data_IF_781714547278
#
_entry.id   IF_781714547278
#
_cell.length_a   1.000
_cell.length_b   1.000
_cell.length_c   1.000
_cell.angle_alpha   90.00
_cell.angle_beta   90.00
_cell.angle_gamma   90.00
#
_symmetry.space_group_name_H-M   'P 1'
#
loop_
_entity.id
_entity.type
_entity.pdbx_description
1 polymer ?
#
# COMPACT_ATOMS: atom_id res chain seq x y z
N UNK A 1 23.21 15.01 12.26
CA UNK A 1 21.84 15.94 12.88
C UNK A 1 20.44 15.74 12.85
N UNK A 2 19.78 14.80 13.92
CA UNK A 2 18.67 14.18 13.29
C UNK A 2 17.24 14.99 13.24
N UNK A 3 16.80 15.05 11.75
CA UNK A 3 15.33 15.89 10.81
C UNK A 3 14.52 15.03 10.57
N UNK A 4 14.96 13.52 10.89
CA UNK A 4 13.69 13.11 10.25
C UNK A 4 12.26 12.58 11.39
N UNK A 5 12.35 13.45 12.58
CA UNK A 5 11.61 12.87 13.64
C UNK A 5 10.06 14.13 13.09
N UNK A 6 9.94 14.78 12.14
CA UNK A 6 8.87 15.67 11.91
C UNK A 6 8.03 14.73 10.60
N UNK A 7 8.10 14.42 10.28
CA UNK A 7 7.44 13.64 9.38
C UNK A 7 6.49 12.76 10.28
N UNK A 8 6.74 12.13 10.59
CA UNK A 8 6.27 10.68 11.76
C UNK A 8 5.34 11.46 12.56
N UNK A 9 5.24 12.75 13.31
CA UNK A 9 4.74 13.67 13.45
C UNK A 9 3.19 14.01 12.71
N UNK A 10 3.56 14.41 11.15
CA UNK A 10 2.82 15.17 10.40
C UNK A 10 1.90 13.72 9.98
N UNK A 11 2.55 12.54 10.04
CA UNK A 11 1.44 11.55 8.99
C UNK A 11 0.75 10.88 10.22
N UNK A 12 1.32 10.89 11.74
CA UNK A 12 -0.05 10.51 13.00
C UNK A 12 -1.00 12.02 12.58
N UNK A 13 -0.71 13.29 12.82
CA UNK A 13 -1.78 14.22 12.49
C UNK A 13 -2.62 14.03 11.31
N UNK A 14 -1.87 13.28 10.11
CA UNK A 14 -2.64 13.59 8.80
C UNK A 14 -3.31 11.76 9.34
N UNK A 15 -2.96 11.02 9.37
CA UNK A 15 -3.98 9.80 9.67
C UNK A 15 -4.90 9.82 11.49
N UNK A 16 -4.83 10.74 11.94
CA UNK A 16 -5.36 10.78 13.16
C UNK A 16 -6.84 10.41 13.04
N UNK A 17 -7.81 10.72 12.38
CA UNK A 17 -9.32 10.65 12.39
C UNK A 17 -9.42 9.27 11.97
N UNK A 18 -8.77 8.19 11.41
CA UNK A 18 -8.49 7.00 10.84
C UNK A 18 -8.22 6.20 12.23
N UNK A 19 -7.24 6.53 12.43
CA UNK A 19 -6.21 6.10 13.89
C UNK A 19 -7.51 5.90 14.99
N UNK A 20 -8.30 7.54 15.17
CA UNK A 20 -9.49 7.40 16.07
C UNK A 20 -10.48 6.83 16.40
N UNK A 21 -10.59 6.32 14.70
CA UNK A 21 -11.77 5.29 14.54
C UNK A 21 -11.59 4.15 14.72
N UNK A 22 -10.57 3.99 14.38
CA UNK A 22 -10.36 2.11 14.65
C UNK A 22 -9.47 1.98 15.74
N UNK A 23 -8.95 2.62 16.78
CA UNK A 23 -8.56 1.96 18.01
C UNK A 23 -9.70 2.66 18.75
N UNK A 24 -10.74 3.44 18.39
CA UNK A 24 -11.82 3.81 19.34
C UNK A 24 -12.80 1.85 19.37
N UNK A 25 -12.57 1.15 19.05
CA UNK A 25 -13.00 -0.12 18.82
C UNK A 25 -11.92 -1.06 20.41
N UNK A 26 -11.31 -0.77 20.35
CA UNK A 26 -10.60 -1.26 21.92
C UNK A 26 -9.79 0.10 22.32
N UNK A 27 -9.76 0.97 23.49
CA UNK A 27 -9.39 2.57 23.34
C UNK A 27 -8.56 1.79 24.56
N UNK A 28 -8.67 1.05 25.60
CA UNK A 28 -8.52 0.33 27.07
C UNK A 28 -7.22 -0.51 26.36
N UNK A 29 -7.13 -1.31 25.68
CA UNK A 29 -6.03 -1.86 24.82
C UNK A 29 -4.94 -1.49 24.77
N UNK A 30 -5.16 -0.56 23.81
CA UNK A 30 -4.51 0.71 23.12
C UNK A 30 -3.74 1.35 24.24
N UNK A 31 -4.66 1.90 25.12
CA UNK A 31 -4.07 2.54 26.44
C UNK A 31 -3.13 2.09 27.07
N UNK A 32 -3.63 0.47 27.29
CA UNK A 32 -2.27 -0.33 28.34
C UNK A 32 -1.05 -0.61 27.68
N UNK A 33 -1.39 -0.64 26.20
CA UNK A 33 -0.10 -0.82 25.23
C UNK A 33 0.82 0.36 25.11
N UNK A 34 0.37 1.29 25.29
CA UNK A 34 1.40 2.29 25.18
C UNK A 34 1.60 2.49 26.64
N UNK A 35 1.08 2.41 27.47
CA UNK A 35 1.54 2.61 28.48
C UNK A 35 2.86 1.38 28.89
N UNK A 36 2.75 0.09 28.55
CA UNK A 36 3.87 -0.75 28.68
C UNK A 36 4.81 -0.05 27.68
N UNK A 37 5.13 0.34 26.76
CA UNK A 37 6.19 1.19 26.26
C UNK A 37 6.47 2.47 26.56
N UNK A 38 6.13 2.54 27.50
CA UNK A 38 6.02 4.73 28.34
C UNK A 38 6.25 5.79 27.57
N UNK A 39 5.42 6.10 26.59
CA UNK A 39 5.03 6.41 25.46
C UNK A 39 4.40 7.80 26.16
N UNK A 40 3.58 7.53 26.80
CA UNK A 40 2.50 8.61 28.04
C UNK A 40 3.57 8.81 29.31
N UNK A 41 3.41 9.94 29.36
CA UNK A 41 3.90 10.36 31.18
C UNK A 41 2.79 9.73 32.27
N UNK A 42 3.02 9.49 32.96
CA UNK A 42 2.20 8.91 34.11
C UNK A 42 0.75 10.32 34.08
N UNK A 43 1.02 11.25 33.77
CA UNK A 43 -0.26 11.95 33.89
C UNK A 43 -0.61 12.22 32.76
N UNK A 44 -0.28 11.80 31.58
CA UNK A 44 -0.86 12.09 30.59
C UNK A 44 -1.84 10.30 30.09
N UNK A 45 -1.46 9.48 30.66
CA UNK A 45 -1.91 8.01 31.08
C UNK A 45 -3.34 8.61 31.91
N UNK A 46 -2.97 9.20 33.39
CA UNK A 46 -3.56 9.32 33.93
C UNK A 46 -5.24 10.34 33.63
N UNK A 47 -4.94 11.36 32.75
CA UNK A 47 -5.99 12.06 31.38
C UNK A 47 -6.80 11.02 30.62
N UNK A 48 -6.05 10.62 29.98
CA UNK A 48 -6.59 9.29 29.07
C UNK A 48 -7.31 8.43 29.89
N UNK A 49 -6.95 7.64 30.67
CA UNK A 49 -7.88 7.33 31.35
C UNK A 49 -8.65 7.50 32.32
N UNK A 50 -8.88 8.84 32.10
CA UNK A 50 -9.93 9.41 32.86
C UNK A 50 -11.35 9.79 31.85
N UNK A 51 -11.02 9.91 30.60
CA UNK A 51 -11.76 10.16 29.71
C UNK A 51 -12.13 8.81 29.39
N UNK A 52 -14.19 9.38 29.03
CA UNK A 52 -15.20 8.12 29.50
C UNK A 52 -15.18 7.84 28.00
N UNK A 53 -15.25 8.67 27.10
CA UNK A 53 -15.33 8.40 25.88
C UNK A 53 -14.46 7.94 24.85
N UNK A 54 -14.43 6.64 24.48
CA UNK A 54 -13.04 5.50 23.61
C UNK A 54 -12.58 6.90 22.57
N UNK A 55 -13.65 7.08 21.39
CA UNK A 55 -12.72 8.16 20.40
C UNK A 55 -11.91 9.05 21.12
N UNK A 56 -12.81 10.48 22.18
CA UNK A 56 -12.10 11.15 22.60
C UNK A 56 -10.39 10.89 23.62
N UNK A 57 -10.61 9.36 24.03
CA UNK A 57 -9.36 8.91 24.96
C UNK A 57 -8.42 8.40 24.43
N UNK A 58 -8.83 7.95 23.01
CA UNK A 58 -7.74 7.80 21.51
C UNK A 58 -7.60 9.39 21.36
N UNK A 59 -7.96 10.62 21.19
CA UNK A 59 -7.73 11.38 20.90
C UNK A 59 -6.87 12.25 21.65
N UNK A 60 -6.85 12.37 22.60
CA UNK A 60 -5.87 12.64 23.79
C UNK A 60 -4.56 11.97 23.89
N UNK A 61 -5.10 10.61 23.48
CA UNK A 61 -3.98 9.78 23.67
C UNK A 61 -2.60 10.14 22.33
N UNK A 62 -3.71 10.41 21.58
CA UNK A 62 -2.92 10.96 19.99
C UNK A 62 -2.00 12.42 20.53
N UNK A 63 -2.74 13.40 20.75
CA UNK A 63 -2.40 14.56 21.36
C UNK A 63 -1.28 14.49 22.25
N UNK A 64 -1.21 14.02 23.35
CA UNK A 64 -0.37 13.92 24.45
C UNK A 64 1.08 13.02 23.13
N UNK A 65 0.76 12.22 22.23
CA UNK A 65 1.78 11.76 21.81
C UNK A 65 2.97 13.00 20.90
N UNK A 66 1.67 13.47 20.34
CA UNK A 66 2.10 14.96 19.47
C UNK A 66 2.70 15.98 19.80
N UNK A 67 2.33 16.07 21.30
CA UNK A 67 2.86 17.09 22.05
C UNK A 67 4.20 16.91 22.71
N UNK A 68 4.44 15.00 23.43
CA UNK A 68 5.77 15.04 23.78
C UNK A 68 6.69 14.99 22.90
N UNK A 69 6.19 15.20 21.56
CA UNK A 69 7.65 15.08 19.96
C UNK A 69 7.80 14.03 19.72
N UNK A 70 9.01 13.70 18.64
CA UNK A 70 8.78 13.02 17.56
C UNK A 70 8.89 11.47 18.18
N UNK A 71 10.12 11.47 19.55
CA UNK A 71 10.54 10.15 19.80
C UNK A 71 9.03 9.62 20.04
N UNK A 72 7.90 10.06 20.60
CA UNK A 72 6.86 9.58 21.61
C UNK A 72 6.32 9.18 20.08
N UNK A 73 6.27 10.15 19.44
CA UNK A 73 5.29 9.65 17.45
C UNK A 73 6.02 8.36 17.11
N UNK A 74 7.33 8.39 17.37
CA UNK A 74 7.87 6.90 16.12
C UNK A 74 7.74 5.74 17.40
N UNK A 75 7.58 5.64 18.60
CA UNK A 75 7.28 4.92 19.42
C UNK A 75 5.63 4.32 19.23
N UNK A 76 4.95 5.08 18.99
CA UNK A 76 3.54 5.26 18.90
C UNK A 76 3.17 3.83 17.23
N UNK A 77 4.28 4.48 16.60
CA UNK A 77 4.04 4.02 15.18
C UNK A 77 4.80 2.79 15.00
N UNK A 78 5.58 2.59 15.63
CA UNK A 78 6.06 1.04 16.20
C UNK A 78 5.09 0.26 17.11
N UNK A 79 4.61 0.68 18.08
CA UNK A 79 3.39 -0.02 18.54
C UNK A 79 2.39 -0.57 17.35
N UNK A 80 1.69 0.57 16.45
CA UNK A 80 0.73 -0.10 15.51
C UNK A 80 0.94 -0.82 14.70
N UNK A 81 2.84 -0.95 14.20
CA UNK A 81 2.89 -2.27 14.23
C UNK A 81 3.24 -3.43 14.40
N UNK A 82 3.36 -3.83 16.29
CA UNK A 82 2.74 -4.75 16.51
C UNK A 82 2.04 -5.70 16.18
N UNK A 83 2.34 -7.11 16.25
CA UNK A 83 1.34 -8.13 15.95
C UNK A 83 -0.07 -8.17 16.47
N UNK A 84 0.48 -7.67 18.11
CA UNK A 84 -0.65 -7.57 18.78
C UNK A 84 -1.72 -6.87 18.58
N UNK A 85 -1.42 -5.75 18.22
CA UNK A 85 -2.68 -4.32 17.40
C UNK A 85 -2.96 -4.60 16.20
N UNK A 86 -2.32 -4.68 15.57
CA UNK A 86 -2.65 -5.74 13.72
C UNK A 86 -4.16 -6.91 14.10
N UNK A 87 -3.68 -7.63 14.99
CA UNK A 87 -4.71 -9.13 15.24
C UNK A 87 -5.89 -8.38 15.99
N UNK A 88 -5.41 -7.23 17.13
CA UNK A 88 -7.27 -6.79 17.66
C UNK A 88 -7.54 -5.57 16.29
N UNK A 89 -6.55 -5.08 15.37
CA UNK A 89 -6.91 -3.77 14.62
C UNK A 89 -6.79 -4.34 13.07
N UNK A 90 -7.14 -5.38 12.22
CA UNK A 90 -6.74 -5.79 10.86
C UNK A 90 -6.84 -4.33 9.86
N UNK A 91 -7.76 -3.37 10.46
CA UNK A 91 -7.66 -1.85 9.59
C UNK A 91 -6.02 -1.17 10.04
N UNK A 92 -5.60 -1.30 10.91
CA UNK A 92 -4.19 -0.86 10.84
C UNK A 92 -3.68 -0.90 9.84
N UNK A 93 -3.63 -2.56 9.36
CA UNK A 93 -2.62 -2.26 8.13
C UNK A 93 -2.31 -1.47 7.25
N UNK A 94 -2.64 -0.61 7.08
CA UNK A 94 -2.29 0.40 5.74
C UNK A 94 -0.84 1.36 6.69
N UNK A 95 -0.55 1.27 8.13
CA UNK A 95 0.17 1.76 8.54
C UNK A 95 1.84 1.34 8.18
N UNK A 96 1.35 0.02 7.65
CA UNK A 96 2.52 -1.06 7.48
C UNK A 96 3.68 -0.29 6.25
N UNK A 97 2.61 -0.23 5.52
CA UNK A 97 2.97 0.14 3.77
C UNK A 97 3.92 1.80 4.31
N UNK A 98 3.33 2.62 5.38
CA UNK A 98 4.40 3.82 4.92
C UNK A 98 5.57 4.64 5.81
N UNK A 99 6.09 3.02 6.19
CA UNK A 99 7.72 3.03 6.49
C UNK A 99 8.59 2.31 5.11
N UNK A 100 8.07 2.34 3.97
CA UNK A 100 8.76 1.40 3.22
C UNK A 100 9.50 2.14 2.13
N UNK A 101 10.31 3.64 2.71
CA UNK A 101 10.71 4.51 2.16
C UNK A 101 12.35 5.22 3.04
N UNK A 102 12.16 5.03 4.66
CA UNK A 102 13.53 5.28 5.29
C UNK A 102 14.48 3.84 5.87
N UNK A 103 15.50 4.02 4.72
CA UNK A 103 16.34 3.27 4.77
C UNK A 103 16.87 1.66 5.60
N UNK A 104 17.04 1.43 4.68
CA UNK A 104 18.05 -0.35 5.15
C UNK A 104 19.23 -0.38 4.09
N UNK A 105 20.26 -0.09 5.04
CA UNK A 105 21.24 0.62 4.35
C UNK A 105 22.65 -0.59 4.76
N UNK A 106 23.47 -1.15 3.57
CA UNK A 106 24.70 -1.82 3.50
C UNK A 106 25.10 -2.98 4.94
N UNK A 107 25.71 -4.23 3.89
CA UNK A 107 26.81 -4.66 4.00
C UNK A 107 27.15 -5.61 2.77
N UNK A 108 28.16 -5.66 1.65
CA UNK A 108 29.25 -6.00 2.12
C UNK A 108 30.34 -6.21 0.62
N UNK A 109 31.15 -5.41 1.20
CA UNK A 109 32.06 -5.48 -0.41
C UNK A 109 33.04 -6.59 -0.70
N UNK A 110 33.66 -6.88 -1.86
CA UNK A 110 34.66 -7.04 -2.08
C UNK A 110 34.84 -7.01 -3.99
N UNK A 111 35.52 -5.94 -4.21
CA UNK A 111 37.11 -5.89 -5.32
C UNK A 111 37.19 -6.66 -6.55
N UNK A 112 37.37 -6.63 -7.73
CA UNK A 112 38.15 -6.02 -8.06
C UNK A 112 37.79 -5.88 -10.15
N UNK A 113 38.48 -5.11 -10.95
CA UNK A 113 39.09 -4.00 -11.00
C UNK A 113 40.02 -4.61 -11.98
N UNK A 114 39.60 -4.05 -13.68
CA UNK A 114 40.72 -3.90 -14.23
C UNK A 114 40.53 -4.41 -15.52
N UNK A 115 40.12 -3.12 -17.01
CA UNK A 115 41.24 -2.09 -17.15
C UNK A 115 40.11 -1.81 -18.20
N UNK A 116 39.95 -0.22 -18.10
CA UNK A 116 40.49 0.85 -18.83
C UNK A 116 40.80 1.30 -20.60
N UNK A 117 40.51 2.21 -21.12
CA UNK A 117 40.36 3.31 -21.43
C UNK A 117 39.16 3.75 -22.63
N UNK A 118 38.45 4.78 -23.03
CA UNK A 118 38.44 5.52 -23.24
C UNK A 118 37.04 6.78 -22.73
N UNK A 119 37.08 7.37 -22.03
CA UNK A 119 35.79 8.52 -22.35
C UNK A 119 35.96 9.45 -23.44
N UNK A 120 34.32 9.69 -23.91
CA UNK A 120 33.38 10.72 -23.59
C UNK A 120 32.07 10.48 -23.61
N UNK A 121 31.03 10.99 -22.67
CA UNK A 121 29.65 10.45 -22.96
C UNK A 121 28.88 11.72 -22.26
N UNK A 122 27.64 12.18 -22.10
CA UNK A 122 26.14 11.28 -22.24
C UNK A 122 24.99 11.91 -22.59
N UNK A 123 23.90 10.97 -23.00
CA UNK A 123 22.51 10.88 -22.73
C UNK A 123 21.64 10.30 -23.91
N UNK A 124 21.06 8.89 -24.10
CA UNK A 124 20.02 9.12 -22.77
C UNK A 124 19.72 7.43 -22.87
N UNK A 125 19.93 6.42 -21.80
CA UNK A 125 19.85 5.09 -21.59
C UNK A 125 18.12 4.48 -22.16
N UNK A 126 18.77 3.94 -23.38
CA UNK A 126 17.65 2.70 -23.92
C UNK A 126 18.29 1.39 -22.94
N UNK A 127 17.07 1.36 -22.94
CA UNK A 127 16.84 -0.34 -22.88
C UNK A 127 17.43 -1.13 -21.74
N UNK A 128 17.38 -0.98 -19.79
CA UNK A 128 17.16 -2.06 -18.98
C UNK A 128 15.71 -1.83 -18.25
N UNK A 129 14.31 -2.34 -19.04
CA UNK A 129 13.57 -3.00 -18.59
C UNK A 129 13.39 -4.00 -19.78
N UNK A 130 13.46 -5.05 -20.27
CA UNK A 130 12.54 -5.92 -20.77
C UNK A 130 11.23 -5.73 -20.35
N UNK A 131 10.02 -5.91 -20.19
CA UNK A 131 8.75 -5.26 -19.76
C UNK A 131 7.98 -6.96 -20.13
N UNK A 132 8.22 -7.38 -19.11
CA UNK A 132 7.59 -8.81 -18.98
C UNK A 132 6.11 -8.83 -19.69
N UNK A 133 6.03 -8.91 -21.17
CA UNK A 133 4.72 -8.98 -21.68
C UNK A 133 4.00 -9.84 -20.98
N UNK A 134 2.58 -9.48 -20.69
CA UNK A 134 1.14 -10.38 -19.39
C UNK A 134 1.56 -11.53 -20.08
N UNK A 135 1.70 -12.64 -19.02
CA UNK A 135 1.49 -13.93 -19.82
C UNK A 135 0.19 -14.46 -19.66
N UNK A 136 -0.42 -15.13 -19.85
CA UNK A 136 -1.98 -15.80 -19.66
C UNK A 136 -1.87 -16.24 -18.52
N UNK A 137 -1.29 -16.74 -17.33
CA UNK A 137 -1.11 -16.65 -16.09
C UNK A 137 -1.80 -15.64 -15.58
N UNK A 138 -0.92 -14.60 -15.60
CA UNK A 138 -0.89 -13.47 -14.83
C UNK A 138 -2.17 -13.14 -15.39
N UNK A 139 -3.15 -12.72 -16.73
CA UNK A 139 -4.20 -12.30 -16.54
C UNK A 139 -5.58 -13.26 -15.57
N UNK A 140 -5.41 -14.29 -15.84
CA UNK A 140 -6.25 -15.73 -15.14
C UNK A 140 -6.11 -14.98 -13.83
N UNK A 141 -5.05 -15.01 -13.25
CA UNK A 141 -5.00 -14.60 -11.69
C UNK A 141 -5.43 -13.32 -11.39
N UNK A 142 -5.68 -11.80 -11.88
CA UNK A 142 -6.51 -10.75 -12.23
C UNK A 142 -7.27 -11.04 -12.67
N UNK A 143 -7.89 -11.63 -13.08
CA UNK A 143 -9.15 -12.00 -13.64
C UNK A 143 -9.67 -12.45 -12.26
N UNK A 144 -9.00 -13.30 -11.33
CA UNK A 144 -9.85 -13.89 -10.46
C UNK A 144 -9.94 -13.05 -9.23
N UNK A 145 -9.05 -11.47 -8.90
CA UNK A 145 -8.93 -10.41 -8.51
C UNK A 145 -10.27 -9.39 -8.67
N UNK A 146 -10.05 -9.65 -9.89
CA UNK A 146 -11.49 -8.66 -10.34
C UNK A 146 -12.88 -9.29 -10.10
N UNK A 147 -13.43 -8.50 -9.16
CA UNK A 147 -14.60 -8.94 -9.09
C UNK A 147 -15.83 -8.37 -9.94
N UNK A 148 -16.97 -7.73 -8.97
CA UNK A 148 -18.58 -7.24 -10.24
C UNK A 148 -18.12 -6.12 -11.07
N UNK A 149 -16.57 -5.26 -10.46
CA UNK A 149 -16.57 -3.84 -11.15
C UNK A 149 -16.15 -4.60 -12.41
N UNK A 150 -15.93 -5.65 -12.90
CA UNK A 150 -15.13 -5.90 -14.45
C UNK A 150 -15.74 -5.52 -15.59
N UNK A 151 -17.07 -4.61 -15.67
CA UNK A 151 -17.46 -3.72 -16.72
C UNK A 151 -16.93 -2.55 -16.86
N UNK A 152 -17.30 -1.71 -15.51
CA UNK A 152 -16.43 -0.79 -15.10
C UNK A 152 -15.24 -0.03 -15.70
N UNK A 153 -14.47 -1.39 -14.95
CA UNK A 153 -12.91 -1.49 -15.34
C UNK A 153 -12.60 -1.67 -16.98
N UNK A 154 -13.54 -2.48 -17.92
CA UNK A 154 -13.27 -2.70 -19.01
C UNK A 154 -13.77 -1.32 -19.49
N UNK A 155 -14.44 -0.51 -19.41
CA UNK A 155 -15.02 0.65 -20.22
C UNK A 155 -13.99 1.95 -19.79
N UNK A 156 -13.64 2.06 -18.51
CA UNK A 156 -13.14 2.93 -17.92
C UNK A 156 -11.67 2.96 -18.17
N UNK A 157 -11.33 1.82 -17.31
CA UNK A 157 -9.47 1.65 -17.21
C UNK A 157 -8.51 0.97 -18.65
N UNK A 158 -9.53 0.15 -19.41
CA UNK A 158 -9.18 -0.25 -20.62
C UNK A 158 -9.63 -0.07 -21.87
N UNK A 159 -11.08 1.23 -21.98
CA UNK A 159 -11.30 1.63 -22.82
C UNK A 159 -12.29 0.95 -23.87
N UNK A 160 -12.75 -0.26 -23.60
CA UNK A 160 -13.60 -1.14 -24.04
C UNK A 160 -14.68 -0.50 -24.50
N UNK A 161 -15.31 -0.78 -25.55
CA UNK A 161 -16.49 -0.32 -25.89
C UNK A 161 -17.84 -1.10 -25.32
N UNK A 162 -18.70 -0.90 -24.45
CA UNK A 162 -19.79 -1.61 -23.96
C UNK A 162 -20.64 -2.67 -24.56
N UNK A 163 -20.73 -2.32 -25.89
CA UNK A 163 -21.19 -3.21 -26.79
C UNK A 163 -20.15 -4.32 -26.89
N UNK A 164 -18.82 -4.51 -26.57
CA UNK A 164 -17.74 -5.46 -26.56
C UNK A 164 -18.13 -5.81 -25.12
N UNK A 165 -18.52 -5.55 -24.14
CA UNK A 165 -18.51 -6.04 -22.87
C UNK A 165 -19.98 -6.87 -22.94
N UNK A 166 -20.80 -6.54 -23.51
CA UNK A 166 -22.12 -7.39 -23.53
C UNK A 166 -21.87 -8.22 -24.55
N UNK A 167 -21.84 -8.24 -25.31
CA UNK A 167 -21.20 -9.94 -26.10
C UNK A 167 -20.12 -10.82 -25.23
N UNK A 168 -19.06 -10.53 -24.18
CA UNK A 168 -18.50 -11.46 -23.63
C UNK A 168 -19.39 -11.91 -21.78
N UNK A 169 -20.24 -10.76 -21.58
CA UNK A 169 -21.12 -11.37 -20.48
C UNK A 169 -22.28 -12.64 -20.94
N UNK A 170 -22.83 -12.68 -22.73
CA UNK A 170 -23.57 -13.35 -23.35
C UNK A 170 -22.07 -14.46 -23.56
N UNK A 171 -21.52 -14.73 -23.87
CA UNK A 171 -20.33 -15.22 -24.61
C UNK A 171 -20.26 -16.87 -23.39
N UNK A 172 -19.68 -16.16 -21.98
CA UNK A 172 -19.25 -16.05 -21.30
C UNK A 172 -20.07 -16.73 -19.87
N UNK A 173 -20.46 -17.75 -19.22
CA UNK A 173 -21.37 -18.42 -18.81
C UNK A 173 -20.62 -17.87 -16.98
N UNK A 174 -19.28 -17.76 -16.81
CA UNK A 174 -18.46 -17.72 -15.91
C UNK A 174 -17.83 -16.40 -15.97
N UNK A 175 -17.96 -15.89 -14.63
CA UNK A 175 -17.45 -14.26 -14.23
C UNK A 175 -15.74 -14.48 -14.39
N UNK A 176 -14.95 -15.09 -13.98
CA UNK A 176 -13.68 -15.41 -14.16
C UNK A 176 -13.08 -15.37 -15.64
N UNK A 177 -14.27 -15.94 -16.61
CA UNK A 177 -14.18 -16.15 -18.01
C UNK A 177 -14.50 -14.85 -18.13
N UNK A 178 -15.43 -13.94 -17.86
CA UNK A 178 -15.91 -12.72 -18.45
C UNK A 178 -14.54 -11.98 -18.89
N UNK A 179 -14.09 -11.89 -17.39
CA UNK A 179 -12.72 -11.10 -17.35
C UNK A 179 -11.57 -11.42 -17.81
N UNK A 180 -11.62 -12.62 -17.69
CA UNK A 180 -10.47 -13.11 -18.85
C UNK A 180 -10.30 -12.69 -19.98
N UNK A 181 -11.52 -12.90 -20.83
CA UNK A 181 -11.91 -12.67 -21.98
C UNK A 181 -11.78 -11.39 -22.38
N UNK A 182 -12.14 -10.25 -21.17
CA UNK A 182 -12.14 -9.17 -21.50
C UNK A 182 -10.94 -8.39 -21.33
N UNK A 183 -9.63 -8.74 -20.08
CA UNK A 183 -8.23 -8.45 -20.55
C UNK A 183 -7.41 -9.09 -21.50
N UNK A 184 -7.94 -10.33 -21.92
CA UNK A 184 -7.49 -10.95 -23.14
C UNK A 184 -7.58 -10.29 -24.88
N UNK A 185 -8.67 -9.32 -24.49
CA UNK A 185 -9.62 -8.97 -25.25
C UNK A 185 -8.37 -7.02 -25.35
N UNK A 186 -8.41 -6.53 -24.25
CA UNK A 186 -7.49 -5.48 -24.25
C UNK A 186 -6.00 -5.79 -24.85
N UNK A 187 -5.21 -7.07 -24.08
CA UNK A 187 -4.00 -7.10 -24.46
C UNK A 187 -4.09 -7.58 -25.75
N UNK A 188 -4.89 -8.08 -27.11
CA UNK A 188 -5.04 -7.71 -28.18
C UNK A 188 -4.98 -6.37 -29.22
N UNK A 189 -5.54 -5.40 -28.20
CA UNK A 189 -5.86 -4.08 -28.54
C UNK A 189 -4.35 -3.25 -28.25
N UNK A 190 -3.90 -3.80 -26.89
CA UNK A 190 -2.46 -3.19 -26.58
C UNK A 190 -1.48 -3.72 -27.17
N UNK A 191 -1.10 -4.73 -27.51
CA UNK A 191 -0.22 -5.95 -28.40
C UNK A 191 1.11 -5.25 -27.27
N UNK A 192 1.93 -4.26 -28.21
CA UNK A 192 3.06 -4.29 -26.98
C UNK A 192 3.06 -3.75 -26.19
N UNK A 193 2.44 -2.94 -25.89
CA UNK A 193 2.26 -1.75 -24.53
C UNK A 193 1.34 -2.57 -23.67
N UNK A 194 1.21 -3.92 -23.66
CA UNK A 194 0.34 -4.80 -22.90
C UNK A 194 1.32 -4.94 -21.59
N UNK A 195 1.79 -4.61 -20.81
CA UNK A 195 2.92 -5.34 -20.24
C UNK A 195 2.03 -5.26 -18.35
N UNK A 196 2.82 -6.19 -17.72
CA UNK A 196 1.71 -6.54 -16.23
C UNK A 196 1.90 -4.97 -15.53
N UNK A 197 3.27 -4.12 -15.98
CA UNK A 197 3.30 -2.74 -14.79
C UNK A 197 2.33 -1.31 -15.98
N UNK A 198 2.13 -1.81 -16.89
CA UNK A 198 0.41 -1.07 -17.47
C UNK A 198 -0.51 -1.37 -17.00
N UNK A 199 -1.05 -2.46 -16.68
CA UNK A 199 -1.88 -3.14 -16.15
C UNK A 199 -2.10 -2.74 -15.11
N UNK A 200 -1.23 -2.57 -14.41
CA UNK A 200 -1.23 -2.62 -12.80
C UNK A 200 -1.15 -0.76 -12.49
N UNK A 201 -0.67 0.08 -13.33
CA UNK A 201 -0.79 0.61 -13.11
C UNK A 201 -2.63 1.62 -13.64
N UNK A 202 -2.78 0.94 -14.83
CA UNK A 202 -4.75 1.16 -15.05
C UNK A 202 -5.00 0.92 -14.05
N UNK A 203 -4.79 0.04 -13.20
CA UNK A 203 -6.10 -0.31 -12.17
C UNK A 203 -5.90 -0.13 -11.13
N UNK A 204 -4.44 0.63 -10.39
CA UNK A 204 -4.16 1.20 -9.24
C UNK A 204 -4.67 2.90 -9.66
N UNK A 205 -4.61 3.27 -10.82
CA UNK A 205 -5.25 4.54 -10.62
C UNK A 205 -6.33 5.17 -10.60
N UNK A 206 -7.47 3.94 -10.41
CA UNK A 206 -8.74 4.56 -10.12
C UNK A 206 -9.30 3.01 -9.17
N UNK A 207 -9.99 3.61 -7.80
CA UNK A 207 -10.19 2.73 -6.93
C UNK A 207 -10.98 1.77 -7.38
N UNK A 208 -10.80 0.45 -7.82
CA UNK A 208 -11.98 -0.11 -8.56
C UNK A 208 -12.41 -1.08 -7.55
N UNK A 209 -12.54 -1.26 -6.68
CA UNK A 209 -12.55 -1.85 -5.22
C UNK A 209 -11.76 -3.13 -5.11
N UNK A 210 -10.20 -3.34 -5.86
CA UNK A 210 -9.38 -3.98 -5.68
C UNK A 210 -9.00 -3.64 -4.67
N UNK A 211 -8.32 -4.35 -3.64
CA UNK A 211 -6.93 -4.68 -3.02
C UNK A 211 -5.52 -4.35 -3.81
N UNK A 212 -4.61 -3.37 -3.74
CA UNK A 212 -3.26 -3.39 -4.03
C UNK A 212 -2.78 -4.53 -4.03
N UNK A 213 -2.90 -4.91 -2.95
CA UNK A 213 -2.32 -6.79 -2.83
C UNK A 213 -2.82 -7.41 -3.73
N UNK A 214 -3.74 -7.65 -3.77
CA UNK A 214 -4.58 -8.34 -5.22
C UNK A 214 -3.95 -8.73 -6.96
N UNK A 215 -3.31 -7.65 -7.19
CA UNK A 215 -2.71 -6.91 -8.16
C UNK A 215 -0.89 -6.73 -7.87
N UNK A 216 -0.77 -7.03 -6.76
CA UNK A 216 1.01 -6.96 -7.13
C UNK A 216 1.95 -7.82 -7.07
N UNK A 217 1.28 -9.31 -7.62
CA UNK A 217 1.71 -9.84 -8.17
C UNK A 217 1.82 -9.69 -9.27
N UNK A 218 1.59 -8.78 -9.94
CA UNK A 218 2.15 -8.36 -11.29
C UNK A 218 3.19 -8.13 -11.38
N UNK A 219 3.76 -7.35 -10.74
CA UNK A 219 5.08 -6.47 -10.24
C UNK A 219 6.19 -7.14 -9.79
N UNK A 220 5.96 -8.40 -9.21
CA UNK A 220 6.54 -9.46 -8.95
C UNK A 220 6.55 -10.89 -9.92
N UNK A 221 7.55 -9.85 -10.70
CA UNK A 221 8.44 -10.66 -11.98
C UNK A 221 9.57 -11.37 -12.28
N UNK A 222 9.91 -12.20 -11.56
CA UNK A 222 10.90 -13.42 -11.35
C UNK A 222 11.26 -13.21 -12.73
#
# INVERSE_FOLDING_TARGET
MAEEPAAEIQLLRSQKTKLIEILSADADFVLQHADARRLLSLRGYQQVKSCRVPSEKVTDLLDHIIQRGPEAAQGLLELLKDQALQETFPMLCFINDLQVNSLSSETSRKRKQGAELQDIIPAKNICKNASSLVKEKQLMSVARAIGRSWREIGRLALDIPSVKLEQIEEDHQLHVERVFAMLRYWRTRQRDKATAAHLHSLLSQDNWALPPESIDFLLETN
#
